data_IF_002670187821
#
_entry.id   IF_002670187821
#
_cell.length_a   1.000
_cell.length_b   1.000
_cell.length_c   1.000
_cell.angle_alpha   90.00
_cell.angle_beta   90.00
_cell.angle_gamma   90.00
#
_symmetry.space_group_name_H-M   'P 1'
#
loop_
_entity.id
_entity.type
_entity.pdbx_description
1 polymer ?
#
# COMPACT_ATOMS: atom_id res chain seq x y z
N UNK A 1 -13.67 7.26 -4.48
CA UNK A 1 -13.58 6.26 -5.39
C UNK A 1 -12.54 4.93 -4.44
N UNK A 2 -12.69 3.93 -4.60
CA UNK A 2 -12.49 2.94 -4.32
C UNK A 2 -10.76 2.51 -4.72
N UNK A 3 -10.11 1.92 -4.05
CA UNK A 3 -8.87 1.69 -4.75
C UNK A 3 -8.28 -0.13 -4.36
N UNK A 4 -7.10 -0.44 -5.11
CA UNK A 4 -6.46 -1.76 -5.08
C UNK A 4 -5.57 -1.72 -3.32
N UNK A 5 -5.75 -2.27 -2.79
CA UNK A 5 -4.71 -2.25 -1.49
C UNK A 5 -3.49 -3.14 -1.71
N UNK A 6 -2.35 -3.00 -2.10
CA UNK A 6 -1.58 -3.61 -1.97
C UNK A 6 -0.22 -3.64 -0.52
N UNK A 7 0.00 -4.93 0.00
CA UNK A 7 0.26 -5.40 1.01
C UNK A 7 1.74 -5.48 0.74
N UNK A 8 2.92 -5.17 1.17
CA UNK A 8 4.36 -5.29 0.97
C UNK A 8 4.73 -6.76 2.01
N UNK A 9 5.63 -7.28 1.10
CA UNK A 9 6.57 -8.57 1.88
C UNK A 9 7.90 -8.00 2.78
N UNK A 10 8.12 -9.44 2.99
CA UNK A 10 9.93 -9.25 3.48
C UNK A 10 10.75 -8.69 2.54
N UNK A 11 11.51 -7.78 3.01
CA UNK A 11 12.36 -7.00 1.55
C UNK A 11 12.08 -5.42 1.15
N UNK A 12 11.24 -5.08 1.28
CA UNK A 12 10.45 -3.81 1.75
C UNK A 12 10.91 -3.18 2.88
N UNK A 13 11.43 -3.26 3.95
CA UNK A 13 11.73 -2.44 5.32
C UNK A 13 12.63 -1.85 4.85
N UNK A 14 12.44 -0.58 5.59
CA UNK A 14 13.90 0.34 5.84
C UNK A 14 13.72 0.75 6.82
N UNK A 15 15.03 1.12 7.63
CA UNK A 15 15.45 1.47 8.73
C UNK A 15 15.08 2.76 8.69
N UNK A 16 14.61 2.90 9.74
CA UNK A 16 13.44 4.23 10.73
C UNK A 16 12.07 4.00 10.32
N UNK A 17 11.44 3.08 9.08
CA UNK A 17 10.42 2.61 8.84
C UNK A 17 9.04 3.08 9.83
N UNK A 18 8.02 4.04 9.85
CA UNK A 18 7.01 4.17 10.68
C UNK A 18 6.63 5.50 11.18
N UNK A 19 7.87 6.00 11.29
CA UNK A 19 8.27 7.09 12.65
C UNK A 19 7.46 8.38 11.66
N UNK A 20 7.89 8.77 10.48
CA UNK A 20 6.64 9.57 9.66
C UNK A 20 5.47 9.33 9.66
N UNK A 21 4.97 8.08 9.42
CA UNK A 21 3.76 7.92 9.53
C UNK A 21 2.85 8.04 10.39
N UNK A 22 3.15 7.49 12.28
CA UNK A 22 3.18 7.80 13.29
C UNK A 22 2.90 9.32 13.63
N UNK A 23 3.98 10.12 13.14
CA UNK A 23 3.59 11.45 13.44
C UNK A 23 2.68 11.99 12.33
N UNK A 24 2.09 11.79 11.71
CA UNK A 24 1.15 12.27 11.11
C UNK A 24 -0.23 11.44 10.99
N UNK A 25 -0.64 10.44 11.74
CA UNK A 25 -1.69 9.55 11.89
C UNK A 25 -1.79 9.18 13.07
N UNK A 26 -2.84 9.54 13.73
CA UNK A 26 -3.08 8.76 15.22
C UNK A 26 -3.03 7.33 15.69
N UNK A 27 -4.08 7.50 13.78
CA UNK A 27 -4.61 5.38 13.70
C UNK A 27 -3.27 4.76 13.62
N UNK A 28 -2.28 5.27 13.09
CA UNK A 28 -0.93 4.82 12.37
C UNK A 28 -0.37 4.93 13.91
N UNK A 29 -0.48 5.88 15.42
CA UNK A 29 -0.04 5.35 16.31
C UNK A 29 -0.46 4.54 17.07
N UNK A 30 -1.52 4.54 17.20
CA UNK A 30 -2.34 3.26 18.02
C UNK A 30 -2.11 1.78 17.19
N UNK A 31 -1.82 2.03 15.99
CA UNK A 31 -1.51 0.75 16.26
C UNK A 31 -0.17 0.33 15.93
N UNK A 32 0.98 1.17 16.23
CA UNK A 32 2.19 0.76 17.23
C UNK A 32 2.16 0.61 18.43
N UNK A 33 1.50 1.23 18.87
CA UNK A 33 1.00 0.91 20.46
C UNK A 33 0.58 -0.51 20.81
N UNK A 34 -0.33 -1.00 19.90
CA UNK A 34 -1.27 -2.11 19.77
C UNK A 34 -0.18 -3.38 19.47
N UNK A 35 0.54 -3.50 18.55
CA UNK A 35 1.82 -4.15 18.29
C UNK A 35 3.16 -4.34 19.20
N UNK A 36 3.49 -3.11 20.37
CA UNK A 36 4.01 -2.76 21.64
C UNK A 36 3.49 -3.73 22.82
N UNK A 37 2.18 -3.98 22.76
CA UNK A 37 1.13 -4.18 23.76
C UNK A 37 1.58 -5.85 23.33
N UNK A 38 1.03 -6.52 22.13
CA UNK A 38 1.37 -7.60 21.81
C UNK A 38 2.17 -8.42 21.85
N UNK A 39 3.53 -7.97 21.51
CA UNK A 39 5.13 -8.46 21.61
C UNK A 39 5.64 -7.93 22.27
N UNK A 40 5.24 -7.08 23.38
CA UNK A 40 6.58 -6.31 24.07
C UNK A 40 7.55 -5.77 24.04
N UNK A 41 7.73 -5.05 22.54
CA UNK A 41 8.73 -5.15 21.92
C UNK A 41 8.43 -3.59 21.38
N UNK A 42 8.97 -2.39 21.29
CA UNK A 42 9.08 -1.09 20.69
C UNK A 42 9.90 -1.28 19.35
N UNK A 43 8.57 -1.18 18.45
CA UNK A 43 8.95 -1.68 17.07
C UNK A 43 9.03 -0.34 15.98
N UNK A 44 8.78 0.61 16.48
CA UNK A 44 9.65 2.07 15.94
C UNK A 44 11.45 1.80 16.28
N UNK A 45 11.28 1.69 17.33
CA UNK A 45 12.61 1.40 17.72
C UNK A 45 13.52 0.40 16.91
N UNK A 46 12.66 -1.04 17.32
CA UNK A 46 13.36 -1.69 16.08
C UNK A 46 14.02 -1.69 14.96
N UNK A 47 12.94 -0.84 14.15
CA UNK A 47 12.83 -0.38 12.94
C UNK A 47 14.26 0.60 12.64
N UNK A 48 14.66 0.75 13.24
CA UNK A 48 15.81 1.87 13.64
C UNK A 48 16.66 1.42 13.20
N UNK A 49 17.21 -0.06 13.20
CA UNK A 49 18.03 -1.21 12.49
C UNK A 49 19.40 -0.59 13.07
N UNK A 50 19.58 -0.11 14.58
CA UNK A 50 20.99 0.42 15.17
C UNK A 50 21.33 -1.30 15.10
N UNK A 51 21.25 -2.02 15.47
CA UNK A 51 22.21 -3.47 15.72
C UNK A 51 21.54 -4.93 14.85
N UNK A 52 21.25 -4.49 13.95
CA UNK A 52 20.82 -5.18 12.34
C UNK A 52 19.01 -6.16 12.37
N UNK A 53 18.34 -5.13 13.32
CA UNK A 53 17.09 -5.82 13.83
C UNK A 53 16.35 -6.22 12.44
N UNK A 54 16.31 -5.45 11.32
CA UNK A 54 15.82 -6.29 10.76
C UNK A 54 16.52 -7.03 9.89
N UNK A 55 17.31 -7.64 9.95
CA UNK A 55 17.35 -8.63 9.24
C UNK A 55 17.44 -10.13 10.07
N UNK A 56 16.66 -10.13 11.46
CA UNK A 56 16.15 -11.03 12.04
C UNK A 56 14.66 -11.95 11.82
N UNK A 57 14.33 -12.75 10.84
CA UNK A 57 12.60 -12.99 10.66
C UNK A 57 12.35 -12.62 11.71
N UNK A 58 12.10 -12.91 12.87
CA UNK A 58 11.18 -13.14 13.92
C UNK A 58 11.16 -11.15 14.50
N UNK A 59 11.79 -10.11 14.01
CA UNK A 59 11.56 -8.97 14.50
C UNK A 59 10.91 -8.01 12.73
N UNK A 60 11.78 -8.11 11.51
CA UNK A 60 11.54 -7.65 10.33
C UNK A 60 10.04 -7.89 10.31
N UNK A 61 9.28 -9.57 10.20
CA UNK A 61 7.96 -9.28 9.94
C UNK A 61 7.20 -8.56 10.34
N UNK A 62 7.19 -8.41 11.75
CA UNK A 62 6.18 -7.68 12.65
C UNK A 62 6.42 -6.59 12.43
N UNK A 63 7.63 -5.94 12.20
CA UNK A 63 8.18 -4.84 11.65
C UNK A 63 7.03 -4.34 10.11
N UNK A 64 7.45 -5.34 9.29
CA UNK A 64 6.74 -4.79 7.79
C UNK A 64 5.13 -4.84 8.03
N UNK A 65 4.46 -6.03 9.08
CA UNK A 65 3.16 -6.12 9.32
C UNK A 65 2.46 -5.29 10.37
N UNK A 66 3.11 -4.56 10.96
CA UNK A 66 2.58 -3.47 11.95
C UNK A 66 2.57 -1.84 10.93
N UNK A 67 3.63 -1.82 9.84
CA UNK A 67 3.63 -0.68 9.02
C UNK A 67 2.38 -0.68 8.17
N UNK A 68 2.21 -1.88 7.33
CA UNK A 68 1.17 -2.03 6.67
C UNK A 68 -0.20 -1.94 7.04
N UNK A 69 -0.84 -2.49 8.29
CA UNK A 69 -1.55 -2.11 9.14
C UNK A 69 -1.74 -0.85 9.48
N UNK A 70 -0.62 -0.24 9.82
CA UNK A 70 -0.65 1.58 10.24
C UNK A 70 -0.81 2.58 9.17
N UNK A 71 -0.35 1.83 7.71
CA UNK A 71 -0.52 2.56 6.34
C UNK A 71 -1.75 2.78 6.28
N UNK A 72 -2.65 0.97 6.05
CA UNK A 72 -3.88 1.57 5.60
C UNK A 72 -5.11 2.41 6.87
N UNK A 73 -4.29 1.81 7.99
CA UNK A 73 -5.35 2.75 9.62
C UNK A 73 -4.94 4.63 8.76
N UNK A 74 -4.09 5.21 8.43
CA UNK A 74 -3.28 6.17 8.15
C UNK A 74 -4.23 6.94 6.69
N UNK A 75 -3.96 5.87 5.48
CA UNK A 75 -5.04 6.33 4.86
C UNK A 75 -6.87 6.38 4.91
N UNK A 76 -7.00 5.22 5.25
CA UNK A 76 -8.22 5.66 6.21
C UNK A 76 -8.79 6.73 7.02
N UNK A 77 -7.89 7.28 7.92
CA UNK A 77 -7.77 8.45 8.47
C UNK A 77 -8.08 9.29 7.48
N UNK A 78 -6.88 9.81 6.46
CA UNK A 78 -7.08 11.16 5.96
C UNK A 78 -8.17 10.93 4.81
N UNK A 79 -8.40 9.93 4.18
CA UNK A 79 -9.05 10.36 2.98
C UNK A 79 -10.60 9.62 3.00
N UNK A 80 -10.88 9.23 4.19
CA UNK A 80 -12.04 8.75 4.34
C UNK A 80 -12.47 7.49 3.46
N UNK A 81 -11.82 6.57 2.72
CA UNK A 81 -11.85 5.57 1.68
C UNK A 81 -11.79 4.52 2.08
N UNK A 82 -12.73 3.87 1.99
CA UNK A 82 -12.05 1.86 2.20
C UNK A 82 -11.46 1.27 0.49
N UNK A 83 -10.66 0.52 0.69
CA UNK A 83 -9.94 -0.31 -0.55
C UNK A 83 -10.83 -1.11 -1.06
N UNK A 84 -11.33 -1.69 -1.91
CA UNK A 84 -12.17 -2.40 -3.05
C UNK A 84 -11.31 -4.11 -2.70
N UNK A 85 -10.42 -4.22 -2.86
CA UNK A 85 -9.42 -4.80 -3.01
C UNK A 85 -8.26 -5.27 -2.17
N UNK A 86 -7.68 -6.06 -1.45
CA UNK A 86 -6.94 -6.51 -0.93
C UNK A 86 -5.88 -7.60 -1.57
N UNK A 87 -4.43 -7.20 -1.73
CA UNK A 87 -3.68 -8.31 -2.14
C UNK A 87 -2.43 -8.10 -1.37
N UNK A 88 -1.37 -9.09 -0.66
CA UNK A 88 -0.28 -9.15 -0.41
C UNK A 88 0.41 -9.72 -1.16
N UNK A 89 1.87 -9.78 -1.01
CA UNK A 89 3.21 -10.44 -1.62
C UNK A 89 3.80 -11.05 -0.62
N UNK A 90 3.41 -12.23 -0.37
CA UNK A 90 4.27 -13.20 0.37
C UNK A 90 3.59 -12.86 1.86
N UNK A 91 4.15 -12.67 3.02
CA UNK A 91 4.09 -11.68 4.02
C UNK A 91 2.85 -10.85 4.47
N UNK A 92 2.56 -9.78 3.38
CA UNK A 92 1.51 -8.99 2.65
C UNK A 92 0.54 -9.67 3.14
N UNK A 93 0.20 -10.78 2.72
CA UNK A 93 -1.10 -11.64 2.67
C UNK A 93 -1.63 -11.70 3.82
N UNK A 94 -0.96 -12.19 4.80
CA UNK A 94 -1.57 -11.41 6.52
C UNK A 94 -1.63 -10.27 6.64
N UNK A 95 -1.30 -9.28 6.00
CA UNK A 95 -1.62 -7.83 6.32
C UNK A 95 -3.12 -7.85 5.38
N UNK A 96 -3.28 -8.35 4.10
CA UNK A 96 -4.36 -7.92 3.42
C UNK A 96 -5.35 -8.97 4.21
N UNK A 97 -5.40 -9.85 4.97
CA UNK A 97 -6.44 -10.87 5.84
C UNK A 97 -6.67 -9.92 6.52
N UNK A 98 -6.37 -9.35 7.56
CA UNK A 98 -6.17 -8.29 8.51
C UNK A 98 -7.20 -7.09 8.22
N UNK A 99 -6.41 -6.47 6.53
CA UNK A 99 -7.17 -4.93 6.52
C UNK A 99 -8.51 -5.21 5.84
N UNK A 100 -9.10 -6.72 5.39
CA UNK A 100 -10.15 -7.33 5.36
C UNK A 100 -10.84 -7.09 6.44
N UNK A 101 -10.50 -7.73 7.23
CA UNK A 101 -11.65 -7.43 8.44
C UNK A 101 -11.68 -9.27 8.70
N UNK A 102 -10.84 -10.38 7.86
CA UNK A 102 -11.00 -11.57 8.59
C UNK A 102 -10.17 -12.12 9.74
N UNK A 103 -9.01 -11.18 9.80
CA UNK A 103 -8.65 -11.72 11.17
C UNK A 103 -8.39 -10.40 11.80
N UNK A 104 -8.40 -10.41 13.04
CA UNK A 104 -7.81 -9.22 13.76
C UNK A 104 -6.22 -8.55 13.89
N UNK A 105 -5.85 -7.31 13.76
CA UNK A 105 -5.04 -6.74 13.93
C UNK A 105 -3.46 -7.43 14.73
N UNK A 106 -4.24 -7.31 16.17
CA UNK A 106 -3.17 -8.54 17.06
C UNK A 106 -2.85 -9.43 17.01
N UNK A 107 -3.59 -10.63 16.07
CA UNK A 107 -3.43 -11.89 15.63
C UNK A 107 -2.05 -11.44 14.81
N UNK A 108 -2.56 -10.79 13.72
CA UNK A 108 -1.98 -10.65 12.20
C UNK A 108 -0.52 -10.56 12.80
N UNK A 109 -0.30 -9.19 13.83
CA UNK A 109 0.87 -8.72 14.74
C UNK A 109 2.03 -10.23 14.73
N UNK A 110 1.11 -11.25 16.11
CA UNK A 110 1.46 -12.26 16.55
C UNK A 110 1.61 -13.32 15.81
N UNK A 111 1.12 -13.11 14.44
CA UNK A 111 0.98 -14.43 13.19
C UNK A 111 2.47 -13.96 12.63
N UNK A 112 2.66 -12.88 12.43
CA UNK A 112 4.03 -12.70 11.65
C UNK A 112 5.22 -12.82 12.54
N UNK A 113 4.88 -12.52 14.13
CA UNK A 113 6.40 -13.33 14.45
C UNK A 113 6.22 -14.09 14.54
N UNK A 114 5.32 -15.15 15.49
CA UNK A 114 5.73 -16.67 15.10
C UNK A 114 6.16 -17.35 13.78
N UNK A 115 5.52 -16.64 12.38
CA UNK A 115 5.65 -16.89 11.40
C UNK A 115 7.71 -16.59 11.12
N UNK A 116 8.24 -15.42 11.48
CA UNK A 116 9.26 -15.13 11.62
C UNK A 116 10.51 -15.83 12.45
N UNK A 117 9.77 -15.96 13.69
CA UNK A 117 10.71 -17.46 14.38
C UNK A 117 10.84 -18.33 13.91
N UNK A 118 9.44 -18.97 13.55
CA UNK A 118 9.59 -20.37 12.50
C UNK A 118 10.68 -20.69 11.17
N UNK A 119 10.39 -19.46 10.49
CA UNK A 119 10.98 -19.33 9.65
C UNK A 119 12.82 -19.15 9.79
N UNK A 120 13.50 -18.55 10.90
CA UNK A 120 14.17 -18.09 11.15
C UNK A 120 15.12 -19.30 12.13
N UNK A 121 14.10 -20.64 12.38
CA UNK A 121 14.56 -21.79 12.67
C UNK A 121 15.31 -22.58 12.12
N UNK A 122 14.60 -22.55 10.58
CA UNK A 122 14.81 -23.38 9.81
C UNK A 122 15.88 -23.84 9.32
N UNK A 123 16.61 -24.49 8.71
CA UNK A 123 17.75 -24.48 7.74
C UNK A 123 18.17 -23.61 6.93
N UNK A 124 19.45 -22.65 6.95
CA UNK A 124 20.01 -21.60 6.51
C UNK A 124 19.86 -21.89 4.93
N UNK A 125 19.45 -20.60 4.16
CA UNK A 125 20.03 -21.40 2.58
C UNK A 125 19.75 -19.91 1.93
N UNK A 126 19.72 -19.52 0.55
CA UNK A 126 20.24 -18.87 -0.59
C UNK A 126 18.85 -18.28 -0.83
N UNK A 127 18.85 -16.91 -1.66
CA UNK A 127 17.88 -16.34 -2.30
C UNK A 127 18.48 -15.50 -3.51
N UNK A 128 18.11 -15.88 -4.75
CA UNK A 128 18.64 -15.22 -5.73
C UNK A 128 17.42 -14.99 -6.71
N UNK A 129 18.03 -13.15 -6.94
CA UNK A 129 16.77 -12.85 -8.66
C UNK A 129 17.28 -13.11 -9.83
N UNK A 130 16.31 -14.09 -10.49
CA UNK A 130 16.65 -13.59 -11.95
C UNK A 130 16.36 -13.21 -12.32
N UNK A 131 16.98 -12.27 -13.70
CA UNK A 131 16.13 -11.34 -14.98
C UNK A 131 16.94 -12.41 -16.68
N UNK A 132 15.68 -12.03 -17.16
CA UNK A 132 15.82 -12.19 -18.69
C UNK A 132 15.46 -13.77 -19.34
N UNK A 133 14.63 -14.44 -17.99
CA UNK A 133 14.06 -15.56 -18.72
C UNK A 133 12.50 -15.50 -18.26
N UNK A 134 11.69 -16.40 -19.09
CA UNK A 134 10.53 -16.63 -18.80
C UNK A 134 10.11 -17.60 -17.35
N UNK A 135 9.16 -17.62 -16.76
CA UNK A 135 8.98 -18.52 -15.66
C UNK A 135 9.24 -20.40 -15.95
N UNK A 136 8.57 -20.66 -17.05
CA UNK A 136 8.93 -22.10 -17.21
C UNK A 136 10.19 -22.59 -17.46
N UNK A 137 10.19 -21.57 -18.21
CA UNK A 137 12.19 -22.04 -18.45
C UNK A 137 13.18 -21.85 -17.46
N UNK A 138 13.17 -21.37 -16.36
CA UNK A 138 13.40 -21.19 -14.63
C UNK A 138 12.89 -22.20 -14.05
N UNK A 139 11.26 -22.88 -14.07
CA UNK A 139 10.78 -23.82 -13.55
C UNK A 139 11.27 -25.00 -13.46
N UNK A 140 11.91 -25.47 -15.44
CA UNK A 140 12.47 -26.44 -16.01
C UNK A 140 14.36 -26.58 -14.89
N UNK A 141 14.97 -25.14 -14.90
CA UNK A 141 16.47 -24.97 -14.49
C UNK A 141 16.24 -25.79 -12.71
N UNK A 142 15.03 -25.21 -12.49
CA UNK A 142 15.26 -25.34 -10.93
C UNK A 142 14.57 -26.86 -10.79
N UNK A 143 13.76 -27.63 -11.52
CA UNK A 143 13.58 -29.21 -11.77
C UNK A 143 14.77 -29.88 -11.69
N UNK A 144 15.72 -29.37 -12.02
CA UNK A 144 17.24 -30.27 -12.12
C UNK A 144 17.42 -30.69 -10.48
N UNK A 145 17.27 -29.73 -9.37
CA UNK A 145 17.76 -29.87 -8.03
C UNK A 145 16.47 -29.96 -7.08
N UNK A 146 15.26 -30.33 -7.85
CA UNK A 146 14.01 -30.96 -7.13
C UNK A 146 14.17 -30.83 -5.56
N UNK A 147 13.70 -30.09 -4.89
CA UNK A 147 13.67 -30.73 -3.67
C UNK A 147 14.75 -30.10 -2.31
N UNK A 148 15.55 -29.08 -3.13
CA UNK A 148 16.86 -28.51 -2.88
C UNK A 148 16.64 -26.91 -2.98
N UNK A 149 15.87 -26.40 -4.20
CA UNK A 149 15.67 -25.51 -4.54
C UNK A 149 14.32 -25.29 -5.34
N UNK A 150 13.63 -23.88 -5.15
CA UNK A 150 12.30 -23.64 -6.36
C UNK A 150 12.40 -22.16 -6.58
N UNK A 151 11.53 -22.08 -7.69
CA UNK A 151 10.99 -20.42 -7.74
C UNK A 151 10.11 -20.30 -6.69
N UNK A 152 10.38 -19.27 -5.99
CA UNK A 152 9.97 -18.22 -4.48
C UNK A 152 9.17 -17.54 -5.23
N UNK A 153 9.24 -16.61 -6.17
CA UNK A 153 8.26 -15.33 -5.96
C UNK A 153 8.64 -15.18 -8.14
N UNK A 154 7.13 -15.13 -8.51
CA UNK A 154 7.12 -14.94 -10.03
C UNK A 154 6.55 -12.97 -10.10
N UNK A 155 7.71 -12.31 -10.20
CA UNK A 155 7.39 -10.64 -10.27
C UNK A 155 6.42 -10.40 -11.61
N UNK A 156 7.35 -10.41 -12.44
CA UNK A 156 6.93 -10.04 -13.81
C UNK A 156 7.47 -11.21 -15.29
N UNK A 157 6.88 -11.20 -16.12
CA UNK A 157 7.25 -11.82 -17.30
C UNK A 157 8.59 -12.18 -17.40
N UNK A 158 9.60 -11.74 -17.11
CA UNK A 158 10.98 -11.85 -17.45
C UNK A 158 12.26 -11.63 -16.23
N UNK A 159 11.12 -11.77 -14.68
CA UNK A 159 11.57 -11.76 -13.14
C UNK A 159 11.30 -12.57 -12.62
N UNK A 160 11.81 -13.25 -12.04
CA UNK A 160 11.12 -14.11 -10.50
C UNK A 160 12.36 -14.44 -9.63
N UNK A 161 11.91 -14.52 -8.63
CA UNK A 161 13.00 -14.89 -7.30
C UNK A 161 13.00 -16.63 -7.30
N UNK A 162 14.63 -17.25 -6.98
CA UNK A 162 14.55 -18.47 -6.67
C UNK A 162 15.15 -18.91 -4.91
N UNK A 163 15.10 -19.68 -4.43
CA UNK A 163 14.91 -20.13 -3.19
C UNK A 163 15.72 -21.29 -2.45
N UNK A 164 16.11 -21.88 -1.95
CA UNK A 164 16.28 -22.70 -1.64
C UNK A 164 18.31 -23.59 -1.25
N UNK A 165 18.91 -24.32 -0.49
CA UNK A 165 19.84 -24.76 -0.27
C UNK A 165 20.90 -23.87 -1.00
N UNK A 166 22.03 -23.22 -0.49
CA UNK A 166 23.00 -22.66 -0.83
C UNK A 166 23.50 -23.31 -2.39
N UNK A 167 24.30 -24.16 -2.09
CA UNK A 167 24.78 -24.76 -3.25
C UNK A 167 23.81 -25.09 -4.75
N UNK A 168 22.15 -25.53 -4.44
CA UNK A 168 21.49 -25.17 -4.90
C UNK A 168 21.33 -24.88 -5.93
N UNK A 169 21.00 -23.20 -5.34
CA UNK A 169 20.43 -21.76 -5.58
C UNK A 169 22.38 -21.23 -6.19
N UNK A 170 23.25 -21.68 -6.12
CA UNK A 170 24.63 -21.55 -6.77
C UNK A 170 24.26 -22.21 -7.98
N UNK A 171 24.03 -23.73 -8.14
CA UNK A 171 23.87 -24.40 -9.36
C UNK A 171 23.03 -23.97 -10.61
N UNK A 172 21.79 -22.91 -9.98
CA UNK A 172 20.46 -23.05 -11.03
C UNK A 172 21.11 -21.04 -11.42
N UNK A 173 21.76 -20.22 -10.94
CA UNK A 173 22.57 -19.53 -10.86
C UNK A 173 23.84 -19.65 -11.98
N UNK A 174 24.52 -20.65 -11.85
CA UNK A 174 25.36 -20.90 -13.55
C UNK A 174 24.81 -21.58 -14.03
N UNK A 175 23.66 -22.01 -14.33
CA UNK A 175 22.81 -22.65 -15.60
C UNK A 175 22.03 -21.30 -15.85
N UNK A 176 21.56 -20.60 -15.54
CA UNK A 176 20.96 -19.18 -15.70
C UNK A 176 21.49 -18.51 -16.66
N UNK A 177 23.23 -18.55 -16.00
CA UNK A 177 23.66 -18.03 -16.95
C UNK A 177 24.46 -17.87 -18.31
N UNK A 178 24.81 -19.47 -17.61
CA UNK A 178 24.49 -20.51 -19.65
C UNK A 178 23.35 -19.90 -20.47
N UNK A 179 22.90 -19.50 -20.17
CA UNK A 179 21.35 -18.79 -20.72
C UNK A 179 21.16 -17.30 -21.03
N UNK A 180 22.13 -17.28 -21.10
CA UNK A 180 22.78 -15.47 -21.13
C UNK A 180 21.23 -14.52 -20.65
N UNK A 181 21.22 -14.86 -19.66
CA UNK A 181 20.65 -14.10 -18.65
C UNK A 181 21.18 -14.22 -17.00
N UNK A 182 20.86 -12.69 -16.27
CA UNK A 182 21.64 -12.94 -14.99
C UNK A 182 20.81 -12.62 -13.64
N UNK A 183 21.86 -13.16 -12.74
CA UNK A 183 21.15 -13.50 -11.64
C UNK A 183 21.74 -12.28 -10.37
N UNK A 184 20.95 -12.36 -9.41
CA UNK A 184 21.29 -11.21 -8.39
C UNK A 184 20.85 -11.92 -6.94
N UNK A 185 22.48 -12.51 -6.29
CA UNK A 185 22.25 -13.07 -4.63
C UNK A 185 21.58 -11.91 -3.74
N UNK A 186 20.22 -12.16 -3.10
CA UNK A 186 19.67 -11.38 -2.11
C UNK A 186 20.59 -11.45 -0.47
N UNK A 187 21.16 -10.61 0.37
CA UNK A 187 21.62 -10.62 0.94
C UNK A 187 20.60 -11.47 2.52
N UNK A 188 20.14 -12.23 2.27
CA UNK A 188 19.20 -12.69 3.21
C UNK A 188 19.66 -14.29 3.25
N UNK A 189 19.51 -14.92 4.59
CA UNK A 189 19.91 -16.52 4.58
C UNK A 189 18.74 -17.28 4.95
N UNK A 190 17.10 -16.83 4.88
CA UNK A 190 15.74 -17.76 5.04
C UNK A 190 15.56 -17.69 3.44
N UNK A 191 15.22 -19.19 3.21
CA UNK A 191 15.00 -19.52 1.74
C UNK A 191 13.69 -19.27 1.48
N UNK A 192 12.77 -18.31 1.87
CA UNK A 192 11.73 -18.31 1.70
C UNK A 192 10.14 -18.85 0.61
N UNK A 193 9.34 -19.83 0.46
CA UNK A 193 8.90 -20.28 -0.71
C UNK A 193 9.73 -21.49 -0.78
N UNK A 194 10.44 -22.67 -0.37
CA UNK A 194 11.47 -23.12 -0.52
C UNK A 194 11.03 -24.67 -0.04
N UNK A 195 11.19 -25.62 -0.34
CA UNK A 195 11.38 -27.08 0.57
C UNK A 195 12.30 -26.81 2.16
N UNK A 196 12.81 -26.27 1.93
CA UNK A 196 13.40 -25.47 3.19
C UNK A 196 12.65 -24.86 4.65
N UNK A 197 11.61 -24.81 4.30
CA UNK A 197 10.58 -23.92 5.29
C UNK A 197 9.80 -24.80 5.61
N UNK A 198 10.02 -26.28 4.99
CA UNK A 198 9.00 -26.98 5.68
C UNK A 198 8.88 -27.37 7.60
N UNK A 199 10.11 -26.89 8.00
CA UNK A 199 9.45 -27.39 9.51
C UNK A 199 9.03 -26.15 9.98
N UNK A 200 9.06 -24.73 9.52
CA UNK A 200 8.17 -23.78 9.91
C UNK A 200 6.55 -24.15 9.49
N UNK A 201 5.78 -24.86 8.97
CA UNK A 201 4.67 -25.00 8.68
C UNK A 201 4.05 -25.86 9.85
N UNK A 202 5.12 -26.69 10.91
CA UNK A 202 4.10 -27.01 11.91
C UNK A 202 3.21 -25.84 13.08
N UNK A 203 4.74 -24.75 13.30
CA UNK A 203 4.31 -23.99 14.42
C UNK A 203 3.56 -22.87 13.36
N UNK A 204 3.84 -22.79 12.49
CA UNK A 204 2.83 -21.87 11.76
C UNK A 204 1.21 -22.68 11.72
N UNK A 205 1.01 -23.51 11.39
CA UNK A 205 -0.41 -23.93 11.01
C UNK A 205 -0.92 -24.27 12.74
N UNK A 206 0.03 -24.57 13.84
CA UNK A 206 -0.48 -24.51 15.51
C UNK A 206 -1.14 -22.94 15.47
N UNK A 207 -0.56 -21.54 15.18
CA UNK A 207 -0.48 -20.48 15.32
C UNK A 207 -2.43 -19.90 14.66
N UNK A 208 -2.03 -20.25 13.42
CA UNK A 208 -3.17 -19.98 12.34
C UNK A 208 -4.46 -20.61 12.98
N UNK A 209 -4.39 -21.70 13.44
CA UNK A 209 -5.58 -22.67 13.83
C UNK A 209 -5.95 -22.22 15.56
N UNK A 210 -5.14 -21.56 15.98
CA UNK A 210 -5.65 -20.31 17.22
C UNK A 210 -6.24 -19.25 16.96
N UNK A 211 -6.47 -18.30 15.69
CA UNK A 211 -6.62 -17.53 15.44
C UNK A 211 -8.57 -17.30 15.02
N UNK A 212 -9.17 -16.55 16.06
CA UNK A 212 -10.47 -16.55 15.08
C UNK A 212 -10.64 -15.97 13.23
N UNK A 213 -10.99 -16.62 12.81
CA UNK A 213 -11.30 -15.97 11.11
C UNK A 213 -13.22 -15.57 11.33
N UNK A 214 -12.92 -14.26 10.47
CA UNK A 214 -14.45 -13.87 9.93
C UNK A 214 -14.42 -13.38 8.81
N UNK A 215 -15.45 -12.94 7.83
CA UNK A 215 -15.94 -12.70 6.39
C UNK A 215 -14.84 -11.74 6.44
N UNK A 216 -14.13 -11.80 5.39
CA UNK A 216 -13.67 -10.78 4.49
C UNK A 216 -14.44 -9.74 4.13
N UNK A 217 -14.41 -8.42 4.44
CA UNK A 217 -15.45 -7.09 4.10
C UNK A 217 -15.18 -7.05 2.20
N UNK A 218 -14.36 -7.31 1.96
CA UNK A 218 -13.45 -6.90 0.80
C UNK A 218 -12.90 -8.67 -0.40
N UNK A 219 -12.72 -8.67 -1.23
CA UNK A 219 -11.96 -9.63 -1.70
C UNK A 219 -10.68 -9.95 -1.05
N UNK A 220 -9.93 -10.73 -0.71
CA UNK A 220 -8.38 -11.08 -0.80
C UNK A 220 -8.20 -12.12 -1.53
N UNK A 221 -7.28 -11.47 -2.50
CA UNK A 221 -6.81 -12.49 -3.98
C UNK A 221 -5.07 -13.32 -2.93
N UNK A 222 -5.72 -14.35 -3.02
CA UNK A 222 -4.28 -15.18 -3.23
C UNK A 222 -3.10 -15.05 -3.98
N UNK A 223 -1.61 -14.82 -2.95
CA UNK A 223 -0.75 -14.68 -4.50
C UNK A 223 -0.67 -15.95 -5.24
N UNK A 224 -0.74 -17.18 -4.56
CA UNK A 224 -0.21 -18.56 -4.58
C UNK A 224 -1.14 -18.76 -6.33
N UNK A 225 -2.46 -19.05 -6.34
CA UNK A 225 -3.43 -19.36 -7.28
C UNK A 225 -4.52 -18.40 -7.90
N UNK A 226 -4.24 -17.38 -7.57
CA UNK A 226 -5.09 -16.04 -8.29
C UNK A 226 -7.02 -15.86 -7.77
N UNK A 227 -7.04 -17.03 -6.73
CA UNK A 227 -8.21 -17.41 -6.31
C UNK A 227 -8.62 -16.27 -4.80
N UNK A 228 -9.88 -16.14 -4.84
CA UNK A 228 -10.47 -15.26 -3.55
C UNK A 228 -10.11 -16.03 -2.07
N UNK A 229 -9.76 -15.30 -1.17
CA UNK A 229 -9.50 -16.39 -0.18
C UNK A 229 -11.17 -16.16 0.44
N UNK A 230 -12.15 -17.12 0.69
CA UNK A 230 -13.47 -17.00 1.22
C UNK A 230 -14.00 -17.45 2.59
N UNK A 231 -13.51 -18.69 2.90
CA UNK A 231 -13.45 -19.01 4.81
C UNK A 231 -12.20 -19.25 5.63
N UNK A 232 -12.69 -19.48 6.72
CA UNK A 232 -11.88 -20.00 7.23
C UNK A 232 -10.85 -20.98 7.35
N UNK A 233 -11.07 -21.87 6.05
CA UNK A 233 -10.58 -22.76 5.79
C UNK A 233 -9.40 -22.54 4.69
N UNK A 234 -9.37 -21.81 4.22
CA UNK A 234 -9.02 -21.26 2.91
C UNK A 234 -7.81 -20.39 3.24
N UNK A 235 -7.97 -19.25 4.12
CA UNK A 235 -7.25 -18.59 5.36
C UNK A 235 -6.31 -19.64 6.08
N UNK A 236 -6.73 -20.72 6.56
CA UNK A 236 -5.87 -21.37 7.42
C UNK A 236 -5.00 -22.17 6.15
N UNK A 237 -5.11 -23.21 5.45
CA UNK A 237 -4.56 -23.51 4.18
C UNK A 237 -3.57 -22.59 3.27
N UNK A 238 -4.34 -21.71 3.20
CA UNK A 238 -3.61 -20.40 2.45
C UNK A 238 -2.11 -20.19 2.63
N UNK A 239 -2.28 -19.40 4.38
CA UNK A 239 -1.19 -18.99 4.99
C UNK A 239 -0.08 -19.71 5.67
N UNK A 240 -0.87 -20.82 5.30
CA UNK A 240 0.57 -22.06 5.94
C UNK A 240 1.03 -22.45 4.38
N UNK A 241 0.10 -23.01 3.73
CA UNK A 241 0.83 -23.41 2.06
C UNK A 241 1.86 -22.63 1.68
N UNK A 242 1.27 -20.95 1.78
CA UNK A 242 2.29 -19.90 0.99
C UNK A 242 3.69 -19.90 1.69
N UNK A 243 4.14 -20.81 2.40
CA UNK A 243 5.63 -20.91 2.93
C UNK A 243 6.29 -21.52 2.21
N UNK A 244 5.47 -22.46 1.28
CA UNK A 244 6.39 -23.78 0.59
C UNK A 244 6.03 -23.09 -1.04
N UNK A 245 4.75 -22.46 -1.22
CA UNK A 245 4.50 -22.37 -2.58
C UNK A 245 4.68 -21.07 -3.06
N UNK A 246 5.18 -20.99 -4.38
CA UNK A 246 5.67 -19.42 -4.72
C UNK A 246 4.39 -18.43 -4.77
N UNK A 247 4.96 -17.23 -4.42
CA UNK A 247 4.22 -16.14 -5.24
C UNK A 247 4.20 -15.85 -6.23
N UNK A 248 2.53 -15.83 -7.09
CA UNK A 248 2.31 -15.59 -8.46
C UNK A 248 2.36 -14.11 -8.55
N UNK A 249 3.03 -13.01 -8.38
CA UNK A 249 2.19 -11.75 -8.56
C UNK A 249 1.21 -11.39 -9.83
N UNK A 250 2.00 -11.71 -10.90
CA UNK A 250 1.20 -11.30 -12.32
C UNK A 250 0.05 -12.08 -12.40
N UNK A 251 -0.16 -13.02 -11.48
CA UNK A 251 -1.62 -13.68 -11.28
C UNK A 251 -2.45 -13.14 -10.76
N UNK A 252 -2.25 -12.73 -9.55
CA UNK A 252 -2.42 -12.09 -8.14
C UNK A 252 -3.24 -10.54 -8.93
N UNK A 253 -2.56 -10.11 -9.08
CA UNK A 253 -2.65 -8.34 -9.95
C UNK A 253 -3.92 -8.77 -11.12
N UNK A 254 -3.21 -10.17 -12.11
CA UNK A 254 -4.23 -9.93 -13.31
C UNK A 254 -6.14 -10.44 -12.77
N UNK A 255 -5.81 -11.27 -11.31
CA UNK A 255 -7.16 -11.08 -10.88
C UNK A 255 -7.77 -10.00 -10.47
N UNK A 256 -6.81 -9.32 -9.45
CA UNK A 256 -7.37 -8.25 -9.25
C UNK A 256 -7.97 -6.82 -9.62
N UNK A 257 -7.41 -7.07 -11.09
CA UNK A 257 -8.10 -6.07 -12.07
C UNK A 257 -9.27 -6.69 -12.69
N UNK A 258 -9.68 -7.99 -13.11
CA UNK A 258 -10.57 -8.60 -13.47
C UNK A 258 -11.75 -8.23 -12.16
N UNK A 259 -11.47 -7.89 -10.71
CA UNK A 259 -12.75 -7.10 -10.01
C UNK A 259 -12.91 -5.68 -9.84
N UNK A 260 -12.06 -5.41 -10.96
CA UNK A 260 -12.46 -3.53 -11.63
C UNK A 260 -10.96 -2.74 -11.19
N UNK A 261 -10.48 -2.41 -12.86
CA UNK A 261 -9.38 -1.90 -12.43
C UNK A 261 -9.97 -0.38 -11.56
N UNK A 262 -8.45 0.31 -10.87
CA UNK A 262 -8.75 1.24 -10.04
C UNK A 262 -7.64 1.62 -9.77
N UNK A 263 -7.10 2.65 -8.87
CA UNK A 263 -5.79 3.29 -8.71
C UNK A 263 -5.19 2.39 -7.92
N UNK A 264 -3.99 2.03 -7.38
CA UNK A 264 -3.56 1.18 -7.13
C UNK A 264 -2.68 2.09 -5.47
N UNK A 265 -2.80 1.58 -4.26
CA UNK A 265 -1.98 2.13 -3.30
C UNK A 265 -0.99 0.87 -2.77
N UNK A 266 0.35 1.21 -2.64
CA UNK A 266 1.14 0.08 -1.96
C UNK A 266 1.16 0.83 -0.24
N UNK A 267 0.92 -0.26 0.36
CA UNK A 267 0.70 -0.25 1.83
C UNK A 267 2.15 -0.69 2.30
N UNK A 268 3.38 -0.10 2.24
CA UNK A 268 4.70 -0.41 2.40
C UNK A 268 5.45 0.34 2.40
N UNK A 269 6.80 0.60 3.12
CA UNK A 269 7.56 1.52 3.64
C UNK A 269 8.47 1.83 1.94
N UNK A 270 8.86 1.25 1.23
CA UNK A 270 8.97 1.42 -0.39
C UNK A 270 8.03 1.33 -1.46
N UNK A 271 8.51 1.35 -2.40
CA UNK A 271 7.76 1.24 -4.04
C UNK A 271 7.67 -0.08 -4.68
N UNK A 272 8.05 -0.82 -3.83
CA UNK A 272 8.08 -2.47 -4.97
C UNK A 272 6.80 -2.82 -5.69
N UNK A 273 5.56 -3.05 -4.57
CA UNK A 273 4.36 -3.43 -5.56
C UNK A 273 3.80 -2.32 -6.68
N UNK A 274 3.92 -1.21 -5.94
CA UNK A 274 3.85 -0.07 -7.03
C UNK A 274 4.72 0.19 -8.69
N UNK A 275 5.63 -0.56 -8.54
CA UNK A 275 6.27 -0.09 -9.39
C UNK A 275 6.14 -1.57 -10.37
N UNK A 276 5.88 -2.63 -9.40
CA UNK A 276 5.85 -3.93 -10.50
C UNK A 276 4.18 -3.75 -10.93
N UNK A 277 3.28 -3.10 -9.98
CA UNK A 277 1.91 -3.13 -11.16
C UNK A 277 1.79 -2.09 -12.07
N UNK A 278 2.74 -1.21 -12.25
CA UNK A 278 2.80 0.00 -12.91
C UNK A 278 3.52 -0.68 -14.62
N UNK A 279 4.04 -2.15 -14.14
CA UNK A 279 4.80 -2.96 -14.96
C UNK A 279 4.02 -3.66 -15.70
N UNK A 280 2.96 -4.14 -14.94
CA UNK A 280 1.89 -5.41 -15.20
C UNK A 280 0.52 -4.56 -15.83
N UNK A 281 0.37 -3.81 -15.32
CA UNK A 281 -0.96 -2.90 -15.74
C UNK A 281 -0.80 -1.46 -16.40
N UNK A 282 -1.25 -1.58 -17.59
CA UNK A 282 -0.76 -0.37 -18.70
C UNK A 282 -1.79 1.06 -18.16
N UNK A 283 -1.23 1.70 -17.84
CA UNK A 283 -2.27 3.08 -17.72
C UNK A 283 -2.62 3.03 -16.28
N UNK A 284 -2.25 2.31 -15.38
CA UNK A 284 -2.62 1.85 -13.90
C UNK A 284 -1.94 3.33 -13.10
N UNK A 285 -2.99 3.94 -12.67
CA UNK A 285 -2.64 5.06 -11.70
C UNK A 285 -1.62 4.46 -10.29
N UNK A 286 -0.78 4.00 -9.99
CA UNK A 286 -0.48 3.50 -8.50
C UNK A 286 0.70 4.59 -7.94
N UNK A 287 0.18 4.48 -6.26
CA UNK A 287 1.29 5.21 -5.64
C UNK A 287 2.09 4.19 -4.36
N UNK A 288 2.84 4.85 -3.56
CA UNK A 288 2.99 3.87 -2.46
C UNK A 288 3.24 4.92 -1.38
N UNK A 289 2.61 4.82 -0.10
CA UNK A 289 2.75 5.41 1.15
C UNK A 289 3.95 5.59 1.33
N UNK A 290 5.06 5.18 1.45
CA UNK A 290 5.99 4.80 2.15
C UNK A 290 7.26 5.73 1.12
N UNK A 291 6.64 5.79 -0.11
CA UNK A 291 7.88 6.37 -1.00
C UNK A 291 6.90 7.62 -1.19
N UNK A 292 5.97 7.49 -1.70
CA UNK A 292 5.22 8.93 -2.43
C UNK A 292 4.48 9.77 -1.30
N UNK A 293 4.49 9.33 -0.03
CA UNK A 293 3.42 9.74 1.20
C UNK A 293 2.20 9.72 0.92
N UNK A 294 1.13 10.29 1.97
CA UNK A 294 -0.48 10.37 1.77
C UNK A 294 -0.85 10.99 1.33
N UNK A 295 -0.47 12.59 1.05
CA UNK A 295 -0.83 13.86 0.07
C UNK A 295 -0.79 12.96 -1.25
N UNK A 296 0.00 12.16 -2.31
CA UNK A 296 0.10 11.28 -3.11
C UNK A 296 -1.45 10.14 -3.34
N UNK A 297 -1.07 9.70 -2.31
CA UNK A 297 -2.70 8.64 -1.99
C UNK A 297 -3.85 9.52 -2.06
N UNK A 298 -3.77 10.67 -1.30
CA UNK A 298 -5.05 11.62 -1.41
C UNK A 298 -5.33 11.75 -2.48
N UNK A 299 -4.31 12.16 -3.67
CA UNK A 299 -4.58 12.94 -5.03
C UNK A 299 -4.89 11.98 -5.60
N UNK A 300 -4.95 10.58 -5.82
CA UNK A 300 -4.93 9.59 -6.78
C UNK A 300 -6.40 9.02 -6.16
N UNK A 301 -7.03 8.65 -4.77
CA UNK A 301 -8.35 7.90 -4.38
C UNK A 301 -9.27 9.28 -4.12
N UNK A 302 -8.91 10.49 -3.86
CA UNK A 302 -9.58 11.49 -4.12
C UNK A 302 -10.66 11.22 -4.93
N UNK A 303 -12.17 11.62 -4.55
CA UNK A 303 -12.97 11.61 -6.02
C UNK A 303 -12.36 12.77 -6.65
N UNK A 304 -12.18 12.92 -8.13
CA UNK A 304 -12.01 13.98 -8.48
C UNK A 304 -13.75 14.55 -8.88
N UNK A 305 -14.28 14.97 -7.79
CA UNK A 305 -15.26 15.82 -8.40
C UNK A 305 -14.16 17.39 -8.79
N UNK A 306 -13.12 17.41 -10.02
CA UNK A 306 -13.53 19.07 -10.23
C UNK A 306 -15.14 19.32 -10.17
N UNK A 307 -15.36 20.20 -10.12
CA UNK A 307 -16.74 20.77 -10.69
C UNK A 307 -16.15 21.33 -11.63
N UNK A 308 -17.50 20.72 -12.87
CA UNK A 308 -17.34 20.79 -14.03
C UNK A 308 -18.01 22.15 -14.00
N UNK A 309 -17.36 23.79 -14.69
CA UNK A 309 -18.03 25.26 -14.46
C UNK A 309 -16.92 25.73 -14.79
N UNK A 310 -17.38 26.71 -15.42
CA UNK A 310 -16.72 28.13 -15.82
C UNK A 310 -15.88 28.76 -14.82
N UNK A 311 -14.59 28.89 -14.85
CA UNK A 311 -13.94 29.54 -13.57
C UNK A 311 -14.67 31.02 -13.34
N UNK A 312 -15.81 31.66 -14.12
CA UNK A 312 -16.14 32.52 -13.70
C UNK A 312 -17.47 32.32 -13.03
N UNK A 313 -18.15 31.21 -13.03
CA UNK A 313 -19.46 30.77 -12.67
C UNK A 313 -18.84 30.27 -11.14
N UNK A 314 -17.66 29.36 -10.93
CA UNK A 314 -17.19 28.88 -9.65
C UNK A 314 -16.73 30.24 -8.82
N UNK A 315 -16.00 31.11 -9.49
CA UNK A 315 -15.57 32.98 -8.99
C UNK A 315 -16.46 33.01 -8.27
N UNK A 316 -17.87 33.29 -8.95
CA UNK A 316 -18.96 33.75 -8.11
C UNK A 316 -20.26 33.70 -7.35
N UNK A 317 -20.38 32.12 -7.62
CA UNK A 317 -20.73 30.71 -6.82
C UNK A 317 -19.79 30.86 -5.17
N UNK A 318 -18.74 30.80 -5.46
CA UNK A 318 -17.37 30.74 -4.24
C UNK A 318 -17.63 31.99 -3.31
N UNK A 319 -18.04 33.47 -3.77
CA UNK A 319 -17.91 35.09 -3.58
C UNK A 319 -19.55 35.02 -2.94
N UNK A 320 -20.75 34.31 -3.38
CA UNK A 320 -21.89 34.24 -2.72
C UNK A 320 -22.09 33.22 -1.53
N UNK A 321 -20.79 32.30 -1.61
CA UNK A 321 -21.37 30.90 -0.70
C UNK A 321 -20.01 31.75 0.66
N UNK A 322 -19.05 32.74 0.59
CA UNK A 322 -18.07 33.11 1.77
C UNK A 322 -19.33 33.99 2.05
N UNK A 323 -20.45 35.01 1.31
CA UNK A 323 -20.95 36.16 1.71
C UNK A 323 -22.27 35.52 2.58
N UNK A 324 -23.09 34.81 2.20
CA UNK A 324 -23.62 33.69 3.11
C UNK A 324 -23.62 33.08 4.10
N UNK A 325 -22.13 32.47 4.17
CA UNK A 325 -22.21 31.97 5.47
C UNK A 325 -21.50 32.71 6.59
N UNK A 326 -21.93 32.19 7.99
CA UNK A 326 -21.14 33.36 8.79
C UNK A 326 -20.33 32.59 9.53
N UNK A 327 -19.57 32.87 10.50
CA UNK A 327 -18.09 32.57 10.75
C UNK A 327 -18.37 31.58 12.26
N UNK A 328 -17.52 30.75 12.12
CA UNK A 328 -17.93 29.91 13.47
C UNK A 328 -16.80 30.15 13.95
N UNK A 329 -15.55 30.51 13.92
CA UNK A 329 -14.68 30.59 14.63
C UNK A 329 -14.20 32.01 15.08
N UNK A 330 -13.76 32.48 15.84
CA UNK A 330 -12.74 34.21 15.54
C UNK A 330 -11.09 33.85 14.56
N UNK A 331 -11.11 34.76 13.83
CA UNK A 331 -9.90 34.70 12.85
C UNK A 331 -9.33 36.03 13.26
N UNK A 332 -7.45 35.01 13.51
CA UNK A 332 -6.76 36.11 13.79
C UNK A 332 -6.76 37.01 12.24
N UNK A 333 -5.60 37.98 12.76
CA UNK A 333 -5.71 39.36 11.62
C UNK A 333 -5.05 39.13 10.58
N UNK A 334 -3.67 37.38 10.56
CA UNK A 334 -3.16 37.08 9.53
C UNK A 334 -4.01 36.57 8.72
N UNK A 335 -5.16 35.71 9.45
CA UNK A 335 -6.44 34.85 8.64
C UNK A 335 -7.15 35.72 7.58
N UNK A 336 -7.45 37.19 8.29
CA UNK A 336 -8.41 38.06 7.96
C UNK A 336 -7.61 38.79 6.55
N UNK A 337 -6.13 38.99 6.50
CA UNK A 337 -5.93 39.25 5.42
C UNK A 337 -5.61 38.67 4.60
N UNK A 338 -5.36 36.90 4.83
CA UNK A 338 -5.52 36.78 4.07
C UNK A 338 -6.30 36.06 3.14
N UNK A 339 -7.88 36.10 3.84
CA UNK A 339 -9.24 36.14 3.70
C UNK A 339 -9.34 36.96 2.36
N UNK A 340 -8.77 38.35 2.70
CA UNK A 340 -9.59 39.36 1.44
C UNK A 340 -8.50 39.30 0.53
N UNK A 341 -7.04 38.57 0.64
CA UNK A 341 -6.40 38.79 -1.11
C UNK A 341 -7.35 37.22 -1.31
N UNK A 342 -7.82 36.43 -1.14
CA UNK A 342 -7.96 35.40 -1.69
C UNK A 342 -9.52 35.64 -2.34
N UNK A 343 -10.82 36.88 -1.70
CA UNK A 343 -11.38 37.29 -2.01
C UNK A 343 -11.46 38.32 -3.44
N UNK A 344 -10.40 39.15 -3.24
CA UNK A 344 -9.61 39.41 -4.07
C UNK A 344 -9.41 39.12 -5.64
N UNK A 345 -8.80 38.34 -5.33
CA UNK A 345 -8.47 37.00 -6.51
C UNK A 345 -9.73 36.69 -7.22
N UNK A 346 -10.73 36.10 -6.36
CA UNK A 346 -12.02 35.63 -7.14
C UNK A 346 -12.83 36.75 -7.73
N UNK A 347 -12.81 37.94 -7.18
CA UNK A 347 -12.80 39.30 -7.79
C UNK A 347 -12.48 39.38 -9.53
N UNK A 348 -11.08 38.63 -8.84
CA UNK A 348 -10.43 39.44 -10.20
C UNK A 348 -10.69 37.96 -11.52
N UNK A 349 -10.82 36.83 -10.93
CA UNK A 349 -11.37 35.88 -12.09
C UNK A 349 -12.73 36.09 -12.75
N UNK A 350 -13.58 37.15 -11.99
CA UNK A 350 -15.02 37.43 -13.01
C UNK A 350 -14.84 38.65 -13.63
N UNK A 351 -13.71 39.33 -13.60
CA UNK A 351 -13.20 40.59 -14.20
C UNK A 351 -12.54 40.00 -15.48
N UNK A 352 -11.21 39.27 -15.16
CA UNK A 352 -10.69 38.96 -16.03
C UNK A 352 -11.45 38.34 -18.16
N UNK A 353 -10.83 39.75 -19.03
CA UNK A 353 -11.69 39.26 -20.03
C UNK A 353 -10.92 38.24 -20.91
N UNK A 354 -11.45 37.74 -22.11
CA UNK A 354 -10.83 36.81 -22.99
C UNK A 354 -9.60 37.43 -23.52
N UNK A 355 -8.38 36.69 -23.29
CA UNK A 355 -7.33 37.38 -23.83
C UNK A 355 -6.81 38.23 -23.31
N UNK A 356 -5.46 38.66 -22.70
CA UNK A 356 -4.09 38.97 -22.66
C UNK A 356 -3.30 38.40 -23.16
N UNK A 357 -2.50 37.65 -23.83
CA UNK A 357 -1.75 37.03 -24.59
C UNK A 357 -0.44 36.71 -22.93
N UNK A 358 -0.47 36.85 -21.76
CA UNK A 358 0.48 37.20 -20.59
C UNK A 358 -0.17 36.70 -19.41
N UNK A 359 -1.20 36.38 -19.25
CA UNK A 359 -1.89 36.78 -17.90
C UNK A 359 -1.96 35.14 -18.34
N UNK A 360 -1.47 34.18 -17.29
CA UNK A 360 -2.08 32.57 -16.73
C UNK A 360 -3.12 32.53 -17.21
N UNK A 361 -4.37 31.43 -18.08
CA UNK A 361 -5.29 31.24 -18.31
C UNK A 361 -5.80 30.46 -16.84
N UNK A 362 -6.73 31.57 -16.40
CA UNK A 362 -7.24 31.54 -14.74
C UNK A 362 -7.88 29.85 -14.66
N UNK A 363 -7.46 28.72 -14.21
CA UNK A 363 -8.65 27.54 -14.18
C UNK A 363 -9.73 27.90 -13.16
N UNK A 364 -10.62 27.00 -12.79
CA UNK A 364 -11.42 26.09 -12.74
C UNK A 364 -11.03 25.76 -11.21
N UNK A 365 -10.28 25.15 -11.23
CA UNK A 365 -9.52 24.83 -9.80
C UNK A 365 -9.24 26.21 -8.92
N UNK A 366 -8.72 26.85 -9.69
CA UNK A 366 -7.84 28.03 -8.79
C UNK A 366 -9.33 28.84 -7.76
N UNK A 367 -10.51 28.88 -8.25
CA UNK A 367 -11.81 29.68 -7.94
C UNK A 367 -12.08 28.50 -7.33
N UNK A 368 -12.18 27.55 -7.41
CA UNK A 368 -12.21 26.18 -5.79
C UNK A 368 -11.64 26.42 -4.54
N UNK A 369 -10.55 26.52 -5.03
CA UNK A 369 -9.41 26.60 -3.56
C UNK A 369 -9.28 27.59 -3.09
N UNK A 370 -9.41 29.31 -3.78
CA UNK A 370 -9.69 30.42 -2.92
C UNK A 370 -10.68 30.20 -2.21
N UNK A 371 -12.32 30.12 -2.59
CA UNK A 371 -12.85 29.34 -1.29
C UNK A 371 -13.00 28.83 -0.75
N UNK A 372 -12.37 27.49 -1.04
CA UNK A 372 -12.06 26.28 0.34
C UNK A 372 -11.19 27.39 1.50
N UNK A 373 -10.16 28.33 0.91
CA UNK A 373 -9.10 28.87 2.09
C UNK A 373 -10.24 29.80 2.68
N UNK A 374 -10.80 30.53 2.33
CA UNK A 374 -11.50 31.49 2.86
C UNK A 374 -12.77 31.00 3.65
N UNK A 375 -13.19 29.94 3.47
CA UNK A 375 -14.13 29.19 4.10
C UNK A 375 -13.71 27.73 5.36
N UNK A 376 -12.46 27.49 5.26
CA UNK A 376 -11.52 27.14 6.21
C UNK A 376 -11.49 28.18 7.36
N UNK A 377 -10.77 29.34 7.22
CA UNK A 377 -10.88 30.78 8.45
C UNK A 377 -12.09 31.02 8.76
N UNK A 378 -13.24 30.78 8.64
CA UNK A 378 -14.01 30.63 8.98
C UNK A 378 -14.74 29.63 9.47
N UNK A 379 -14.01 28.31 9.51
CA UNK A 379 -14.27 26.93 10.30
C UNK A 379 -14.82 26.20 9.67
N UNK A 380 -15.34 26.39 8.46
CA UNK A 380 -16.10 25.10 7.53
C UNK A 380 -14.52 24.16 6.92
N UNK A 381 -15.26 22.97 7.20
CA UNK A 381 -13.99 22.05 6.23
C UNK A 381 -14.33 22.27 5.10
N UNK A 382 -12.95 21.86 4.25
CA UNK A 382 -12.94 22.10 3.00
C UNK A 382 -13.98 21.23 1.75
N UNK A 383 -14.29 19.66 2.72
CA UNK A 383 -15.30 19.01 1.75
C UNK A 383 -16.67 19.30 1.60
N UNK A 384 -17.10 20.14 2.90
CA UNK A 384 -18.19 20.94 2.73
C UNK A 384 -18.93 21.84 1.74
N UNK A 385 -17.07 22.81 2.21
CA UNK A 385 -17.31 23.84 1.20
C UNK A 385 -17.37 23.26 -0.15
N UNK A 386 -16.38 22.66 -0.91
CA UNK A 386 -16.29 21.67 -2.20
C UNK A 386 -17.90 21.21 -2.54
N UNK A 387 -18.34 20.49 -1.47
CA UNK A 387 -20.26 20.58 -2.02
C UNK A 387 -20.81 21.35 -1.89
N UNK A 388 -21.42 22.21 -1.23
CA UNK A 388 -21.87 23.42 -1.07
C UNK A 388 -21.36 23.96 -2.63
N UNK A 389 -20.34 24.56 -3.22
CA UNK A 389 -19.96 24.96 -4.58
C UNK A 389 -20.57 24.47 -5.71
N UNK A 390 -20.21 23.18 -5.43
CA UNK A 390 -20.56 22.19 -6.88
C UNK A 390 -22.00 22.39 -6.48
N UNK A 391 -22.95 22.20 -5.78
CA UNK A 391 -24.60 21.92 -5.87
C UNK A 391 -24.72 23.43 -6.60
N UNK A 392 -24.00 24.50 -6.18
CA UNK A 392 -24.46 25.74 -6.45
C UNK A 392 -24.07 26.11 -7.96
N UNK A 393 -23.44 25.21 -8.91
CA UNK A 393 -22.91 25.55 -10.24
C UNK A 393 -23.83 24.51 -11.06
N UNK A 394 -24.21 23.66 -10.30
CA UNK A 394 -25.14 22.33 -11.28
C UNK A 394 -26.36 22.10 -10.94
N UNK A 395 -27.24 23.27 -11.28
CA UNK A 395 -28.79 22.68 -10.82
C UNK A 395 -29.26 24.05 -11.58
N UNK A 396 -29.79 23.60 -12.48
CA UNK A 396 -30.90 23.68 -13.18
C UNK A 396 -32.07 22.37 -13.50
N UNK A 397 -32.95 22.96 -12.27
CA UNK A 397 -34.19 22.00 -12.42
C UNK A 397 -34.63 22.37 -13.41
#
# INVERSE_FOLDING_TARGET
MSYLALFSGQGSQRPGMGRELVALSTAAATTYELAGDVLGIDLLRAAENRHGELSRPEIVQPVITTFGLAAIAAVRQWTGLAHAVALGHSLGEVVALSASGAIEAADAIALARCRGEAMGRCEPGAMAVVFGLGHATVDDVCAGDAGEVAVATRNLTGQCTISGAVAAVERVCAEVARLDATTHMLPITVAAHSPLMRDAVLPLRAMVESIPVQTSTVPVISCVDGEVITDERDVRDRVVGALLEPVDWPLAVARAVAHGQRPAVELGAGSVLRDLVRALVDGVEAVSVGADGLPAVQAIVAPTRQPSGDSRQLAAAGLRLVASTPSTVEMTAAQLERGKHCLSALRNLLTAGPQDGTARAASADEAVELTVEVMSFKGYAAEVTRKRLSASVGGRA
#
